data_IF_461226444190
#
_entry.id   IF_461226444190
#
_cell.length_a   1.000
_cell.length_b   1.000
_cell.length_c   1.000
_cell.angle_alpha   90.00
_cell.angle_beta   90.00
_cell.angle_gamma   90.00
#
_symmetry.space_group_name_H-M   'P 1'
#
loop_
_entity.id
_entity.type
_entity.pdbx_description
1 polymer ?
#
# COMPACT_ATOMS: atom_id res chain seq x y z
N UNK A 1 10.30 24.24 10.55
CA UNK A 1 9.47 23.60 10.02
C UNK A 1 8.30 23.34 10.98
N UNK A 2 6.99 23.57 9.86
CA UNK A 2 5.69 23.51 10.46
C UNK A 2 5.44 21.62 10.65
N UNK A 3 4.76 21.65 11.69
CA UNK A 3 4.21 19.78 12.52
C UNK A 3 3.54 19.39 10.74
N UNK A 4 2.77 19.88 10.38
CA UNK A 4 1.94 19.27 9.08
C UNK A 4 2.72 19.33 8.17
N UNK A 5 3.70 20.19 7.31
CA UNK A 5 4.80 19.90 6.65
C UNK A 5 5.35 18.33 6.97
N UNK A 6 6.11 18.52 8.31
CA UNK A 6 6.99 17.18 8.68
C UNK A 6 5.87 16.00 8.35
N UNK A 7 4.93 15.83 8.76
CA UNK A 7 3.85 14.66 8.56
C UNK A 7 3.77 14.37 6.99
N UNK A 8 3.52 15.56 6.28
CA UNK A 8 3.34 15.19 4.42
C UNK A 8 4.58 14.48 4.32
N UNK A 9 5.89 15.19 4.70
CA UNK A 9 6.96 14.56 4.26
C UNK A 9 7.14 12.73 4.56
N UNK A 10 6.85 12.65 5.68
CA UNK A 10 7.30 11.27 5.89
C UNK A 10 6.18 10.48 5.65
N UNK A 11 5.10 11.14 5.23
CA UNK A 11 4.06 10.36 4.60
C UNK A 11 4.24 9.96 3.15
N UNK A 12 5.01 11.13 2.63
CA UNK A 12 5.57 11.11 1.00
C UNK A 12 6.40 9.91 1.26
N UNK A 13 7.20 9.61 1.96
CA UNK A 13 8.57 8.67 2.07
C UNK A 13 8.24 7.41 2.34
N UNK A 14 7.15 7.17 2.92
CA UNK A 14 6.08 5.91 3.42
C UNK A 14 5.68 5.49 2.26
N UNK A 15 4.78 6.27 1.44
CA UNK A 15 3.81 5.78 0.51
C UNK A 15 4.95 5.46 -0.65
N UNK A 16 6.58 6.17 -1.05
CA UNK A 16 7.22 5.87 -1.72
C UNK A 16 7.52 4.28 -1.87
N UNK A 17 8.64 4.36 -0.09
CA UNK A 17 8.84 3.30 0.22
C UNK A 17 7.78 2.33 0.00
N UNK A 18 6.77 2.46 0.12
CA UNK A 18 5.98 1.40 -0.34
C UNK A 18 5.62 0.54 -1.37
N UNK A 19 5.12 1.42 -2.28
CA UNK A 19 5.43 1.78 -3.57
C UNK A 19 6.70 0.59 -4.57
N UNK A 20 7.82 1.16 -4.29
CA UNK A 20 8.99 0.39 -4.60
C UNK A 20 8.71 -0.84 -3.91
N UNK A 21 8.55 -1.30 -2.28
CA UNK A 21 8.74 -2.37 -1.74
C UNK A 21 7.87 -3.23 -2.87
N UNK A 22 6.33 -3.29 -2.81
CA UNK A 22 5.37 -3.51 -3.74
C UNK A 22 6.00 -4.11 -5.05
N UNK A 23 6.36 -3.45 -5.83
CA UNK A 23 6.91 -3.43 -6.77
C UNK A 23 7.87 -4.61 -7.26
N UNK A 24 9.27 -4.65 -6.18
CA UNK A 24 10.16 -5.92 -5.67
C UNK A 24 9.13 -7.18 -5.57
N UNK A 25 7.98 -7.01 -4.31
CA UNK A 25 7.69 -8.02 -4.07
C UNK A 25 6.52 -8.38 -4.97
N UNK A 26 6.23 -7.91 -5.78
CA UNK A 26 5.30 -8.68 -7.14
C UNK A 26 6.27 -9.64 -8.24
N UNK A 27 7.59 -8.72 -8.29
CA UNK A 27 8.51 -9.12 -9.02
C UNK A 27 9.20 -10.86 -8.49
N UNK A 28 9.66 -10.87 -7.37
CA UNK A 28 9.52 -11.91 -6.54
C UNK A 28 8.90 -12.97 -6.96
N UNK A 29 7.65 -12.49 -6.90
CA UNK A 29 6.19 -13.11 -6.77
C UNK A 29 6.39 -13.91 -8.24
N UNK A 30 6.70 -13.06 -9.20
CA UNK A 30 6.56 -13.49 -10.76
C UNK A 30 7.53 -14.65 -11.12
N UNK A 31 9.15 -14.89 -10.45
CA UNK A 31 10.72 -15.74 -10.58
C UNK A 31 10.22 -16.78 -9.69
N UNK A 32 9.35 -16.74 -8.82
CA UNK A 32 8.55 -18.14 -8.25
C UNK A 32 8.38 -18.82 -8.18
N UNK A 33 8.41 -20.13 -8.07
CA UNK A 33 7.96 -21.54 -8.79
C UNK A 33 6.60 -21.45 -7.69
N UNK A 34 6.87 -21.63 -6.63
CA UNK A 34 5.53 -21.19 -5.44
C UNK A 34 5.39 -19.64 -5.12
N UNK A 35 4.52 -18.55 -5.40
CA UNK A 35 4.06 -17.68 -5.24
C UNK A 35 3.95 -17.32 -3.67
N UNK A 36 3.18 -18.67 -3.19
CA UNK A 36 2.02 -18.76 -2.24
C UNK A 36 1.87 -17.70 -1.21
N UNK A 37 3.52 -17.65 -0.52
CA UNK A 37 3.79 -16.73 0.82
C UNK A 37 4.14 -15.03 0.17
N UNK A 38 4.39 -15.09 -1.12
CA UNK A 38 4.01 -13.62 -1.79
C UNK A 38 2.45 -13.06 -1.75
N UNK A 39 1.75 -13.68 -2.61
CA UNK A 39 0.33 -13.95 -2.57
C UNK A 39 0.09 -13.41 -1.03
N UNK A 40 0.02 -14.36 -0.06
CA UNK A 40 -0.56 -13.78 1.25
C UNK A 40 0.23 -12.34 1.84
N UNK A 41 1.89 -12.27 1.32
CA UNK A 41 2.00 -10.82 1.86
C UNK A 41 1.19 -9.62 1.49
N UNK A 42 1.25 -10.03 -0.10
CA UNK A 42 0.25 -8.72 -1.06
C UNK A 42 -0.82 -8.20 -0.54
N UNK A 43 -1.89 -9.88 0.08
CA UNK A 43 -3.48 -9.79 0.29
C UNK A 43 -3.01 -9.00 1.92
N UNK A 44 -2.61 -9.63 2.15
CA UNK A 44 -2.36 -8.89 3.86
C UNK A 44 -1.77 -6.86 3.91
N UNK A 45 -0.88 -6.97 3.17
CA UNK A 45 -0.39 -5.20 3.01
C UNK A 45 -1.62 -4.70 2.26
N UNK A 46 -2.40 -5.04 1.24
CA UNK A 46 -3.63 -4.66 0.57
C UNK A 46 -4.52 -4.50 1.63
N UNK A 47 -4.96 -5.30 2.64
CA UNK A 47 -5.87 -5.12 3.42
C UNK A 47 -6.02 -4.12 4.81
N UNK A 48 -4.20 -4.09 5.20
CA UNK A 48 -3.82 -3.04 6.24
C UNK A 48 -3.90 -2.02 5.14
N UNK A 49 -3.91 -1.43 4.19
CA UNK A 49 -3.39 -0.29 3.84
C UNK A 49 -4.79 0.16 3.84
N UNK A 50 -5.83 -0.79 3.13
CA UNK A 50 -7.65 -0.16 2.97
C UNK A 50 -8.16 0.31 4.26
N UNK A 51 -7.90 -0.48 5.15
CA UNK A 51 -7.91 -0.34 6.91
C UNK A 51 -7.48 1.01 6.95
N UNK A 52 -5.88 1.44 7.23
CA UNK A 52 -5.59 2.54 7.31
C UNK A 52 -6.31 3.82 6.11
N UNK A 53 -6.54 3.67 5.32
CA UNK A 53 -6.99 4.35 4.00
C UNK A 53 -8.46 5.00 4.89
N UNK A 54 -9.41 4.50 5.15
CA UNK A 54 -10.44 4.17 5.66
C UNK A 54 -10.54 5.12 6.77
N UNK A 55 -9.39 5.07 8.12
CA UNK A 55 -9.08 5.49 9.10
C UNK A 55 -9.31 6.96 8.80
N UNK A 56 -7.98 7.49 7.62
CA UNK A 56 -7.36 8.41 7.14
C UNK A 56 -8.97 9.31 6.90
N UNK A 57 -9.34 8.42 5.92
CA UNK A 57 -10.84 9.52 5.14
C UNK A 57 -11.66 9.79 6.30
N UNK A 58 -12.15 9.31 7.27
CA UNK A 58 -12.57 9.13 8.51
C UNK A 58 -12.77 10.35 9.16
N UNK A 59 -10.88 10.70 9.76
CA UNK A 59 -10.75 12.09 10.33
C UNK A 59 -11.05 13.37 9.31
N UNK A 60 -11.22 13.65 7.97
CA UNK A 60 -11.61 14.20 6.72
C UNK A 60 -10.61 15.75 7.49
N UNK A 61 -9.81 15.69 7.81
CA UNK A 61 -8.84 16.81 7.70
C UNK A 61 -7.68 16.91 6.59
N UNK A 62 -7.31 18.44 6.25
CA UNK A 62 -6.07 17.73 5.71
C UNK A 62 -4.85 17.33 6.74
N UNK A 63 -3.67 16.59 6.15
CA UNK A 63 -3.44 16.07 4.51
C UNK A 63 -4.09 14.82 4.53
N UNK A 64 -4.65 14.57 5.25
CA UNK A 64 -5.35 12.68 5.97
C UNK A 64 -6.67 12.63 4.59
N UNK A 65 -7.15 13.38 4.32
CA UNK A 65 -7.97 12.81 3.38
C UNK A 65 -7.51 12.68 2.18
N UNK A 66 -6.51 13.64 1.60
CA UNK A 66 -5.79 13.51 0.19
C UNK A 66 -5.06 11.62 0.74
N UNK A 67 -4.11 11.95 1.52
CA UNK A 67 -3.58 10.25 1.73
C UNK A 67 -4.50 9.25 1.90
N UNK A 68 -5.33 9.40 2.23
CA UNK A 68 -6.61 8.11 2.24
C UNK A 68 -6.93 8.05 1.24
N UNK A 69 -7.07 8.96 0.07
CA UNK A 69 -7.41 7.96 -1.27
C UNK A 69 -6.31 7.61 -1.44
N UNK A 70 -5.12 7.99 -1.17
CA UNK A 70 -3.60 7.74 -2.10
C UNK A 70 -3.64 6.03 -1.31
N UNK A 71 -3.51 5.98 -0.07
CA UNK A 71 -3.38 4.71 0.71
C UNK A 71 -4.09 3.42 0.27
N UNK A 72 -5.61 4.38 0.03
CA UNK A 72 -6.49 3.42 -0.58
C UNK A 72 -5.77 2.52 -1.90
N UNK A 73 -6.03 3.73 -3.18
CA UNK A 73 -5.68 2.98 -4.17
C UNK A 73 -4.40 1.96 -3.98
N UNK A 74 -3.25 2.36 -3.23
CA UNK A 74 -2.28 1.31 -2.98
C UNK A 74 -2.28 0.10 -2.60
N UNK A 75 -3.21 0.30 -1.82
CA UNK A 75 -4.47 -0.81 -0.95
C UNK A 75 -4.86 -2.44 -2.05
N UNK A 76 -5.23 -1.19 -3.24
CA UNK A 76 -6.54 -2.19 -3.57
C UNK A 76 -5.79 -2.74 -5.15
N UNK A 77 -4.42 -1.89 -5.46
CA UNK A 77 -3.47 -2.49 -6.59
C UNK A 77 -2.61 -4.10 -5.31
N UNK A 78 -2.62 -3.38 -4.59
CA UNK A 78 -1.53 -4.88 -3.54
C UNK A 78 -2.44 -6.23 -3.77
N UNK A 79 -3.62 -6.23 -3.71
CA UNK A 79 -4.55 -6.92 -3.31
C UNK A 79 -4.57 -7.27 -4.84
N UNK A 80 -5.12 -6.37 -5.80
CA UNK A 80 -5.23 -6.88 -7.46
C UNK A 80 -3.72 -7.49 -7.97
N UNK A 81 -2.61 -7.10 -7.33
CA UNK A 81 -1.27 -8.17 -7.45
C UNK A 81 -1.70 -9.42 -6.62
N UNK A 82 -1.44 -9.63 -5.90
CA UNK A 82 -1.89 -10.99 -5.34
C UNK A 82 -2.70 -11.64 -5.66
N UNK A 83 -3.94 -10.87 -5.89
CA UNK A 83 -4.82 -12.11 -6.74
C UNK A 83 -4.39 -12.36 -8.40
N UNK A 84 -3.50 -11.51 -9.07
CA UNK A 84 -3.17 -12.22 -10.00
C UNK A 84 -1.96 -12.71 -9.67
N UNK A 85 -1.00 -13.19 -9.25
CA UNK A 85 0.22 -13.95 -8.79
C UNK A 85 -0.59 -15.18 -8.52
N UNK A 86 -1.59 -15.27 -7.86
CA UNK A 86 -2.72 -16.52 -7.21
C UNK A 86 -3.23 -17.24 -8.37
N UNK A 87 -2.97 -16.54 -9.77
CA UNK A 87 -3.71 -17.32 -10.65
C UNK A 87 -2.27 -17.71 -11.78
N UNK A 88 -1.44 -17.70 -11.34
CA UNK A 88 0.12 -17.89 -12.05
C UNK A 88 0.18 -19.64 -11.90
#
# INVERSE_FOLDING_TARGET
>A
MNPTTLILLLLCIALAGHYVSQKLLLKKGWESDDPKRIVNRLMMNGAVLIFIAIAALLMADPPYGLFGILIFIEGAVSVTFGRKLSKK
#
